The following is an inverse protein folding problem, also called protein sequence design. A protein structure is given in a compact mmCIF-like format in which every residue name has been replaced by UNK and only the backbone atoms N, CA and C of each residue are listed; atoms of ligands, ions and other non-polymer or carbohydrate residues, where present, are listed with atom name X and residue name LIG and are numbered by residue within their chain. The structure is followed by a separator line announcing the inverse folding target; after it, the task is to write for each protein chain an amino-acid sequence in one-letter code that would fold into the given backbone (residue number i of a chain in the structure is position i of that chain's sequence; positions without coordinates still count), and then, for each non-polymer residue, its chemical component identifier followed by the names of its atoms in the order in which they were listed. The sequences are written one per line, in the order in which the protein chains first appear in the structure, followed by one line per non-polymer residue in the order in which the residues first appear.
data_IF_741638239338
#
_entry.id   IF_741638239338
#
_cell.length_a   1.000
_cell.length_b   1.000
_cell.length_c   1.000
_cell.angle_alpha   90.00
_cell.angle_beta   90.00
_cell.angle_gamma   90.00
#
_symmetry.space_group_name_H-M   'P 1'
#
loop_
_entity.id
_entity.type
_entity.pdbx_description
1 polymer ?
#
# COMPACT_ATOMS: atom_id res chain seq x y z
N UNK A 1 12.84 -16.56 -25.87
CA UNK A 1 11.27 -16.42 -25.62
C UNK A 1 11.13 -16.76 -24.38
N UNK A 2 9.97 -15.92 -23.80
CA UNK A 2 9.43 -15.70 -22.63
C UNK A 2 8.90 -16.91 -22.53
N UNK A 3 9.02 -17.70 -21.10
CA UNK A 3 8.04 -18.67 -21.02
C UNK A 3 7.04 -19.23 -21.16
N UNK A 4 6.09 -20.07 -21.43
CA UNK A 4 4.63 -20.08 -21.28
C UNK A 4 3.85 -19.62 -20.10
N UNK A 5 4.39 -19.69 -19.11
CA UNK A 5 4.03 -19.72 -18.18
C UNK A 5 4.12 -18.37 -17.53
N UNK A 6 4.95 -17.81 -18.22
CA UNK A 6 4.78 -15.93 -17.78
C UNK A 6 4.10 -15.41 -18.98
N UNK A 7 3.72 -15.60 -19.45
CA UNK A 7 2.54 -15.23 -20.22
C UNK A 7 1.54 -15.17 -19.83
N UNK A 8 1.38 -16.52 -19.22
CA UNK A 8 0.13 -16.42 -18.22
C UNK A 8 0.00 -15.21 -17.48
N UNK A 9 0.83 -15.40 -16.55
CA UNK A 9 1.37 -14.71 -15.16
C UNK A 9 1.22 -12.98 -15.77
N UNK A 10 1.66 -12.39 -17.00
CA UNK A 10 1.23 -11.16 -17.18
C UNK A 10 0.03 -11.03 -17.79
N UNK A 11 -0.72 -11.88 -18.39
CA UNK A 11 -1.83 -11.45 -18.76
C UNK A 11 -2.73 -11.54 -17.62
N UNK A 12 -2.91 -12.22 -16.78
CA UNK A 12 -3.61 -12.44 -15.23
C UNK A 12 -3.53 -11.26 -14.96
N UNK A 13 -1.92 -10.56 -14.59
CA UNK A 13 -1.32 -9.06 -13.91
C UNK A 13 -2.26 -8.21 -14.53
N UNK A 14 -2.30 -8.05 -15.95
CA UNK A 14 -2.72 -7.02 -16.42
C UNK A 14 -3.91 -6.51 -16.78
N UNK A 15 -4.84 -8.04 -16.49
CA UNK A 15 -6.82 -8.04 -16.26
C UNK A 15 -6.85 -8.00 -14.66
N UNK A 16 -6.13 -8.11 -14.13
CA UNK A 16 -6.60 -7.86 -12.96
C UNK A 16 -5.92 -6.28 -12.31
N UNK A 17 -5.12 -5.61 -12.87
CA UNK A 17 -5.02 -4.34 -12.62
C UNK A 17 -6.19 -3.70 -13.25
N UNK A 18 -6.30 -3.85 -14.98
CA UNK A 18 -7.82 -3.08 -15.29
C UNK A 18 -8.84 -3.27 -14.89
N UNK A 19 -8.98 -4.74 -14.74
CA UNK A 19 -10.61 -5.06 -13.45
C UNK A 19 -10.47 -3.75 -12.42
N UNK A 20 -9.37 -3.85 -11.64
CA UNK A 20 -9.42 -2.97 -10.60
C UNK A 20 -9.41 -1.64 -10.91
N UNK A 21 -9.14 -1.33 -11.66
CA UNK A 21 -9.25 0.29 -12.69
C UNK A 21 -10.63 0.51 -12.73
N UNK A 22 -11.49 -0.32 -13.55
CA UNK A 22 -12.96 -0.47 -13.51
C UNK A 22 -13.83 -1.29 -12.48
N UNK A 23 -14.00 0.18 -11.53
CA UNK A 23 -15.05 -0.74 -10.44
C UNK A 23 -16.06 -1.48 -10.47
N UNK A 24 -16.35 -1.58 -11.95
CA UNK A 24 -17.62 -2.56 -12.42
C UNK A 24 -17.38 -3.80 -12.11
N UNK A 25 -16.52 -4.36 -12.12
CA UNK A 25 -15.51 -5.74 -12.39
C UNK A 25 -15.02 -6.22 -11.45
N UNK A 26 -15.67 -6.08 -9.94
CA UNK A 26 -15.10 -6.40 -9.17
C UNK A 26 -15.18 -8.05 -8.90
N UNK A 27 -16.46 -9.02 -9.35
CA UNK A 27 -16.43 -10.13 -9.49
C UNK A 27 -15.33 -10.53 -10.13
N UNK A 28 -14.89 -10.04 -11.12
CA UNK A 28 -13.76 -10.61 -12.56
C UNK A 28 -12.65 -10.15 -11.47
N UNK A 29 -12.37 -9.18 -10.87
CA UNK A 29 -11.18 -9.45 -10.02
C UNK A 29 -10.89 -10.17 -9.59
N UNK A 30 -11.61 -10.54 -8.47
CA UNK A 30 -11.83 -11.49 -7.53
C UNK A 30 -11.26 -12.88 -7.73
N UNK A 31 -12.46 -13.19 -8.80
CA UNK A 31 -12.33 -14.35 -9.43
C UNK A 31 -10.95 -14.72 -10.15
N UNK A 32 -10.73 -13.71 -10.78
CA UNK A 32 -8.64 -13.26 -11.51
C UNK A 32 -7.89 -13.61 -9.92
N UNK A 33 -8.22 -12.75 -9.33
CA UNK A 33 -6.68 -12.83 -8.33
C UNK A 33 -6.97 -14.26 -7.16
N UNK A 34 -8.59 -15.03 -7.14
CA UNK A 34 -8.51 -15.92 -6.74
C UNK A 34 -7.70 -17.03 -7.32
N UNK A 35 -7.58 -17.35 -8.38
CA UNK A 35 -7.20 -17.72 -9.67
C UNK A 35 -5.42 -17.68 -9.17
N UNK A 36 -5.41 -16.38 -9.56
CA UNK A 36 -3.45 -16.24 -8.98
C UNK A 36 -3.26 -16.97 -7.82
N UNK A 37 -4.19 -16.84 -6.68
CA UNK A 37 -3.71 -17.44 -5.14
C UNK A 37 -3.68 -19.16 -5.74
N UNK A 38 -4.27 -20.07 -6.34
CA UNK A 38 -4.21 -20.86 -6.28
C UNK A 38 -3.52 -21.46 -6.95
N UNK A 39 -2.55 -21.02 -8.31
CA UNK A 39 -1.84 -21.31 -9.14
C UNK A 39 -0.47 -20.78 -8.63
N UNK A 40 -0.01 -20.40 -7.09
CA UNK A 40 1.07 -19.16 -6.63
C UNK A 40 1.62 -18.31 -7.02
N UNK A 41 1.02 -17.87 -7.68
CA UNK A 41 1.33 -16.10 -8.54
C UNK A 41 1.02 -14.98 -7.77
N UNK A 42 -0.12 -15.09 -7.32
CA UNK A 42 -0.63 -14.01 -6.17
C UNK A 42 0.76 -13.58 -4.87
N UNK A 43 1.24 -12.25 -5.27
CA UNK A 43 2.34 -11.65 -5.11
C UNK A 43 1.75 -10.85 -4.12
N UNK A 44 2.90 -9.25 -3.50
CA UNK A 44 1.97 -8.49 -2.78
C UNK A 44 1.57 -7.54 -3.95
N UNK A 45 2.62 -7.07 -4.99
CA UNK A 45 1.26 -6.41 -5.78
C UNK A 45 0.23 -6.96 -5.99
N UNK A 46 -0.58 -8.11 -6.10
CA UNK A 46 -1.85 -8.06 -6.92
C UNK A 46 -2.59 -7.96 -5.48
N UNK A 47 -2.21 -8.31 -4.20
CA UNK A 47 -2.90 -8.08 -2.90
C UNK A 47 -2.80 -6.78 -2.96
N UNK A 48 -1.61 -5.74 -3.17
CA UNK A 48 -2.15 -3.99 -3.06
C UNK A 48 -2.93 -3.65 -4.66
N UNK A 49 -3.40 -4.33 -5.65
CA UNK A 49 -3.57 -3.70 -6.49
C UNK A 49 -5.69 -4.61 -5.62
N UNK A 50 -5.89 -5.47 -5.46
CA UNK A 50 -7.10 -5.77 -4.52
C UNK A 50 -7.50 -4.71 -3.40
N UNK A 51 -6.45 -4.60 -2.72
CA UNK A 51 -6.93 -3.33 -1.60
C UNK A 51 -7.09 -1.74 -2.20
N UNK A 52 -6.50 -1.39 -2.95
CA UNK A 52 -6.67 -0.26 -4.10
C UNK A 52 -8.29 -0.43 -4.58
N UNK A 53 -8.76 -1.68 -5.19
CA UNK A 53 -10.17 -1.50 -5.58
C UNK A 53 -11.14 -1.07 -4.24
N UNK A 54 -10.66 -2.73 -3.31
CA UNK A 54 -11.47 -2.55 -2.41
C UNK A 54 -11.61 -0.68 -1.74
N UNK A 55 -10.52 -0.27 -1.38
CA UNK A 55 -10.32 1.10 -1.02
C UNK A 55 -11.28 2.23 -1.77
N UNK A 56 -11.07 2.15 -2.95
CA UNK A 56 -12.23 2.93 -4.02
C UNK A 56 -13.48 2.50 -3.86
N UNK A 57 -13.91 1.15 -3.95
CA UNK A 57 -15.38 0.88 -3.66
C UNK A 57 -15.58 0.94 -1.92
N UNK A 58 -15.20 1.42 -1.45
CA UNK A 58 -15.87 1.67 -0.16
C UNK A 58 -15.75 0.41 0.93
N UNK A 59 -15.22 -0.43 0.69
CA UNK A 59 -15.22 -1.92 0.86
C UNK A 59 -14.50 -2.11 2.20
N UNK A 60 -14.16 -1.43 3.17
CA UNK A 60 -13.41 -1.62 4.00
C UNK A 60 -13.82 -2.84 4.75
N UNK A 61 -14.78 -3.85 5.44
CA UNK A 61 -14.88 -5.20 5.57
C UNK A 61 -13.53 -6.07 4.64
N UNK A 62 -13.40 -6.02 3.49
CA UNK A 62 -12.63 -6.76 2.39
C UNK A 62 -11.22 -6.64 2.70
N UNK A 63 -11.10 -4.99 2.94
CA UNK A 63 -9.75 -4.57 3.05
C UNK A 63 -8.89 -5.26 4.37
N UNK A 64 -9.87 -5.43 5.59
CA UNK A 64 -9.46 -5.91 6.62
C UNK A 64 -9.00 -7.50 6.56
N UNK A 65 -10.11 -8.36 6.18
CA UNK A 65 -9.79 -9.86 5.58
C UNK A 65 -8.40 -9.92 4.71
N UNK A 66 -8.60 -8.86 3.43
CA UNK A 66 -7.13 -8.86 2.94
C UNK A 66 -5.94 -9.08 3.94
N UNK A 67 -5.68 -7.65 4.48
CA UNK A 67 -4.71 -7.59 5.22
C UNK A 67 -4.32 -8.39 6.44
N UNK A 68 -5.57 -9.20 6.78
CA UNK A 68 -4.96 -10.47 7.57
C UNK A 68 -4.66 -11.69 6.84
N UNK A 69 -5.03 -12.04 5.52
CA UNK A 69 -4.47 -12.72 4.81
C UNK A 69 -2.77 -12.26 4.55
N UNK A 70 -2.56 -10.80 4.04
CA UNK A 70 -1.37 -10.45 3.90
C UNK A 70 -0.08 -10.63 5.11
N UNK A 71 -1.01 -10.61 6.35
CA UNK A 71 -0.08 -10.67 8.22
C UNK A 71 -0.03 -12.17 7.72
N UNK A 72 -0.90 -13.29 7.70
CA UNK A 72 -0.40 -14.67 7.82
C UNK A 72 0.44 -15.17 6.78
N UNK A 73 0.31 -14.62 5.18
CA UNK A 73 1.31 -15.28 4.84
C UNK A 73 3.00 -14.69 4.67
N UNK A 74 2.94 -13.62 5.75
CA UNK A 74 4.05 -13.04 5.88
C UNK A 74 4.46 -11.68 4.69
N UNK A 75 3.90 -11.59 4.01
CA UNK A 75 3.65 -10.75 2.85
C UNK A 75 4.39 -9.28 3.65
N UNK A 76 5.04 -9.13 3.75
CA UNK A 76 6.25 -7.57 3.61
C UNK A 76 4.89 -6.04 3.23
N UNK A 77 4.50 -4.77 4.00
CA UNK A 77 4.65 -3.82 3.15
C UNK A 77 4.92 -3.29 2.69
N UNK A 78 4.36 -2.26 1.96
CA UNK A 78 5.39 -1.35 1.14
C UNK A 78 4.64 0.01 1.50
N UNK A 79 5.53 1.11 0.17
CA UNK A 79 4.60 2.58 0.43
C UNK A 79 3.69 2.98 -0.12
N UNK A 80 2.55 1.60 -0.94
CA UNK A 80 1.37 1.13 -2.01
C UNK A 80 0.84 0.55 -0.67
N UNK A 81 0.88 -0.27 0.03
CA UNK A 81 0.18 -0.77 0.92
C UNK A 81 0.17 0.31 2.26
N UNK A 82 0.88 0.77 2.71
CA UNK A 82 1.06 2.35 3.93
C UNK A 82 -0.15 3.09 3.05
N UNK A 83 0.00 3.77 1.96
CA UNK A 83 -0.74 4.63 1.41
C UNK A 83 -2.44 4.14 1.12
N UNK A 84 -2.53 3.29 0.76
CA UNK A 84 -3.72 2.52 0.45
C UNK A 84 -4.64 2.62 2.31
N UNK A 85 -4.23 1.36 3.03
CA UNK A 85 -4.59 1.33 3.99
C UNK A 85 -4.60 2.73 4.91
N UNK A 86 -3.86 3.58 5.56
CA UNK A 86 -3.71 4.64 5.93
C UNK A 86 -5.02 5.83 5.23
N UNK A 87 -5.26 5.61 3.81
CA UNK A 87 -6.82 6.73 3.00
C UNK A 87 -7.82 5.80 3.56
N UNK A 88 -8.06 4.40 3.55
CA UNK A 88 -9.12 3.41 3.62
C UNK A 88 -9.83 3.53 5.38
N UNK A 89 -8.69 4.25 6.34
CA UNK A 89 -8.89 3.95 7.49
C UNK A 89 -9.06 5.42 8.05
N UNK A 90 -8.69 6.83 7.16
CA UNK A 90 -8.93 7.74 7.16
C UNK A 90 -10.33 8.53 6.65
N UNK A 91 -10.77 7.26 5.80
CA UNK A 91 -11.98 7.45 5.21
C UNK A 91 -13.48 6.77 6.24
N UNK A 92 -12.95 5.88 7.44
CA UNK A 92 -13.78 5.29 7.86
C UNK A 92 -13.26 6.53 9.13
N UNK A 93 -12.48 7.68 9.38
CA UNK A 93 -12.33 8.03 10.69
C UNK A 93 -11.00 7.33 11.82
N UNK A 94 -11.00 5.98 11.18
CA UNK A 94 -10.19 5.27 11.96
C UNK A 94 -8.99 5.33 12.83
N UNK A 95 -8.54 6.57 13.60
CA UNK A 95 -7.47 6.75 13.90
C UNK A 95 -6.44 5.61 14.64
N UNK A 96 -7.39 5.15 15.36
CA UNK A 96 -6.65 4.16 16.23
C UNK A 96 -5.57 2.86 14.89
N UNK A 97 -6.35 2.61 14.21
CA UNK A 97 -5.90 1.99 13.00
C UNK A 97 -4.41 2.37 12.10
N UNK A 98 -4.73 4.11 12.46
CA UNK A 98 -3.79 4.39 11.21
C UNK A 98 -2.49 4.74 12.20
N UNK A 99 -2.61 4.61 13.24
CA UNK A 99 -1.66 4.95 14.28
C UNK A 99 -0.90 3.74 14.83
N UNK A 100 -1.77 3.24 14.97
CA UNK A 100 -0.90 1.28 14.59
C UNK A 100 -0.22 0.91 13.42
N UNK A 101 -0.81 0.81 12.36
CA UNK A 101 -0.34 0.76 10.86
C UNK A 101 1.14 1.48 10.29
N UNK A 102 1.12 2.87 11.10
CA UNK A 102 2.53 3.95 11.23
C UNK A 102 3.58 3.43 11.94
N UNK A 103 2.98 3.07 13.23
CA UNK A 103 3.96 2.33 14.48
C UNK A 103 4.59 1.15 14.05
N UNK A 104 3.99 -0.06 13.09
CA UNK A 104 4.00 -1.29 12.82
C UNK A 104 4.95 -0.95 11.49
N UNK A 105 4.98 -0.20 10.77
CA UNK A 105 5.68 -0.03 9.42
C UNK A 105 7.24 0.69 9.79
N UNK A 106 6.82 1.53 10.81
CA UNK A 106 8.45 1.85 11.37
C UNK A 106 9.07 1.42 12.21
N UNK A 107 8.71 0.30 12.83
CA UNK A 107 9.14 -0.88 13.45
C UNK A 107 9.64 -2.00 12.72
N UNK A 108 9.16 -2.51 11.49
CA UNK A 108 9.28 -3.43 10.82
C UNK A 108 10.75 -2.71 9.83
N UNK A 109 12.19 -3.81 10.20
CA UNK A 109 13.28 -3.93 9.72
C UNK A 109 13.37 -4.00 8.05
N UNK A 110 12.22 -4.57 7.55
CA UNK A 110 12.20 -4.70 6.07
C UNK A 110 11.60 -3.38 5.50
N UNK A 111 10.51 -2.61 6.24
CA UNK A 111 10.51 -1.49 5.52
C UNK A 111 11.23 0.02 5.40
N UNK A 112 11.82 0.56 4.52
CA UNK A 112 12.72 1.63 4.64
C UNK A 112 11.43 2.85 4.54
N UNK A 113 10.98 3.44 5.44
CA UNK A 113 10.54 4.53 5.84
C UNK A 113 11.17 5.79 5.19
N UNK A 114 10.87 6.45 4.24
CA UNK A 114 11.31 7.61 3.37
C UNK A 114 10.36 8.81 3.45
N UNK A 115 10.74 9.90 3.25
CA UNK A 115 10.18 11.38 3.18
C UNK A 115 8.69 11.05 2.04
N UNK A 116 8.67 10.27 1.24
CA UNK A 116 7.32 10.21 0.58
C UNK A 116 6.07 9.42 1.89
N UNK A 117 6.66 7.93 2.43
CA UNK A 117 5.81 7.48 2.96
C UNK A 117 5.33 8.17 4.34
N UNK A 118 6.12 9.42 4.85
CA UNK A 118 5.91 10.58 5.83
C UNK A 118 4.83 11.11 5.30
N UNK A 119 5.17 11.63 4.08
CA UNK A 119 4.23 12.43 3.53
C UNK A 119 2.67 11.92 3.30
N UNK A 120 2.79 11.28 2.82
CA UNK A 120 1.31 10.35 2.68
C UNK A 120 0.83 9.83 4.17
N UNK A 121 1.44 10.01 5.19
CA UNK A 121 0.72 9.63 6.24
C UNK A 121 0.35 11.03 6.68
N UNK A 122 1.41 11.86 6.61
CA UNK A 122 0.92 13.31 7.19
C UNK A 122 -0.49 13.77 6.71
N UNK A 123 -0.76 13.53 4.84
CA UNK A 123 -2.23 13.79 4.21
C UNK A 123 -3.01 13.26 5.14
N UNK A 124 -2.82 11.84 5.34
CA UNK A 124 -4.28 11.13 5.65
C UNK A 124 -4.55 11.65 7.10
N UNK A 125 -3.54 11.77 7.86
CA UNK A 125 -3.67 12.76 9.77
C UNK A 125 -4.21 13.96 9.52
N UNK A 126 -4.23 14.16 8.23
CA UNK A 126 -4.77 15.72 8.05
C UNK A 126 -6.11 15.72 7.26
N UNK A 127 -6.38 14.73 6.95
CA UNK A 127 -7.77 14.14 6.52
C UNK A 127 -9.12 14.28 7.80
N UNK A 128 -8.32 13.38 8.93
CA UNK A 128 -9.47 13.12 9.82
C UNK A 128 -8.81 14.32 11.24
N UNK A 129 -8.59 15.68 10.53
CA UNK A 129 -8.67 16.68 11.36
C UNK A 129 -7.00 17.02 12.44
N UNK A 130 -6.21 15.89 12.31
CA UNK A 130 -5.48 15.84 13.24
C UNK A 130 -3.98 16.33 12.56
N UNK A 131 -4.18 17.73 12.77
CA UNK A 131 -3.16 19.28 12.51
C UNK A 131 -1.80 18.35 12.96
N UNK A 132 -1.46 18.62 14.24
CA UNK A 132 -0.79 18.32 15.19
C UNK A 132 0.14 17.13 14.91
N UNK A 133 -0.60 16.11 14.43
CA UNK A 133 0.33 15.12 14.49
C UNK A 133 0.76 14.68 13.14
N UNK A 134 0.29 15.35 11.68
CA UNK A 134 0.62 15.67 10.32
C UNK A 134 1.27 16.63 10.22
N UNK A 135 1.37 17.73 11.05
CA UNK A 135 2.50 18.83 11.00
C UNK A 135 3.84 18.17 11.89
N UNK A 136 3.94 17.20 12.41
CA UNK A 136 5.08 16.44 13.12
C UNK A 136 5.68 15.67 12.29
N UNK A 137 4.76 14.42 10.89
CA UNK A 137 5.30 13.97 10.33
C UNK A 137 5.48 14.38 9.01
N UNK A 138 5.24 15.68 8.44
CA UNK A 138 5.35 16.97 7.46
C UNK A 138 7.39 17.03 7.78
N UNK A 139 7.55 17.59 9.33
CA UNK A 139 8.98 17.60 9.63
C UNK A 139 9.65 16.46 9.65
N UNK A 140 9.07 15.63 9.66
CA UNK A 140 10.25 14.29 9.52
C UNK A 140 10.15 14.03 7.98
N UNK A 141 9.71 14.01 7.23
CA UNK A 141 9.80 13.89 5.68
C UNK A 141 10.47 15.27 5.26
N UNK A 142 10.52 16.38 5.72
CA UNK A 142 11.16 17.50 5.45
C UNK A 142 12.97 17.48 5.76
N UNK A 143 13.07 16.75 6.54
CA UNK A 143 14.27 16.20 7.25
C UNK A 143 14.94 15.09 6.56
N UNK A 144 14.20 14.09 5.86
CA UNK A 144 14.93 13.22 5.04
C UNK A 144 15.40 13.46 3.70
N UNK A 145 14.24 14.14 3.11
CA UNK A 145 14.38 15.17 2.00
C UNK A 145 15.83 16.04 2.07
N UNK A 146 16.30 16.52 3.13
CA UNK A 146 17.51 17.52 3.62
C UNK A 146 18.70 16.61 3.37
N UNK A 147 18.56 15.59 4.02
CA UNK A 147 19.63 14.47 4.38
C UNK A 147 20.20 13.60 3.06
N UNK A 148 18.82 13.36 2.05
CA UNK A 148 19.22 12.70 0.98
C UNK A 148 19.58 14.12 0.24
N UNK A 149 19.27 14.83 -0.11
CA UNK A 149 19.88 16.21 -1.03
C UNK A 149 21.84 16.21 -0.09
N UNK A 150 21.60 16.45 0.94
CA UNK A 150 23.20 16.60 1.17
C UNK A 150 23.90 15.20 1.19
N UNK A 151 23.56 14.24 1.21
CA UNK A 151 24.17 12.80 0.83
C UNK A 151 24.84 12.74 -0.51
N UNK A 152 23.73 13.44 -1.22
CA UNK A 152 23.77 13.76 -2.90
C UNK A 152 25.22 14.71 -3.19
N UNK A 153 25.18 15.70 -2.39
CA UNK A 153 26.35 16.51 -2.75
C UNK A 153 27.75 15.66 -2.35
N UNK A 154 27.42 15.39 -0.88
CA UNK A 154 29.19 14.83 -0.83
C UNK A 154 29.45 13.70 -1.62
N UNK A 155 28.64 12.63 -2.30
CA UNK A 155 29.27 11.69 -3.49
C UNK A 155 29.76 12.45 -4.79
N UNK A 156 29.27 13.40 -4.93
CA UNK A 156 30.00 14.17 -6.32
C UNK A 156 31.28 15.16 -6.22
N UNK A 157 31.87 14.35 -5.40
CA UNK A 157 33.37 14.98 -5.10
C UNK A 157 34.09 13.80 -4.81
#
# INVERSE_FOLDING_TARGET
MVPDQLKGLQAYFGLLHCYAHHKSLEQAAETTFQKMKELGFAKGVCYNTMLTLYSHMGKYRKIDILVKEIEEKGIGYNLDTLSILLNSYAATSDIDRMEKLLLKMEADPLVTMDWLNYNSAANAFLRVGLREKAQTLLRRSEQLITLKTRKLLMNTC
#
